data_IF_073734089946
#
_entry.id   IF_073734089946
#
_cell.length_a   1.000
_cell.length_b   1.000
_cell.length_c   1.000
_cell.angle_alpha   90.00
_cell.angle_beta   90.00
_cell.angle_gamma   90.00
#
_symmetry.space_group_name_H-M   'P 1'
#
loop_
_entity.id
_entity.type
_entity.pdbx_description
1 polymer ?
#
# COMPACT_ATOMS: atom_id res chain seq x y z
N UNK A 1 20.58 -5.19 -2.73
CA UNK A 1 21.01 -4.85 -1.29
C UNK A 1 21.36 -6.46 -0.53
N UNK A 2 22.58 -6.80 -1.14
CA UNK A 2 22.80 -8.41 -0.17
C UNK A 2 23.45 -8.00 1.13
N UNK A 3 23.86 -6.99 2.04
CA UNK A 3 24.71 -6.81 2.98
C UNK A 3 23.07 -6.35 4.26
N UNK A 4 21.88 -6.14 3.42
CA UNK A 4 21.06 -5.76 4.51
C UNK A 4 20.34 -6.95 4.94
N UNK A 5 20.00 -8.05 3.96
CA UNK A 5 19.18 -9.10 4.14
C UNK A 5 19.98 -10.36 4.84
N UNK A 6 21.41 -9.99 4.97
CA UNK A 6 22.75 -11.33 6.06
C UNK A 6 22.45 -10.69 6.81
N UNK A 7 22.64 -9.09 7.02
CA UNK A 7 22.56 -8.63 8.96
C UNK A 7 21.35 -8.43 8.77
N UNK A 8 20.24 -8.53 8.74
CA UNK A 8 18.95 -8.88 9.29
C UNK A 8 18.58 -10.48 9.73
N UNK A 9 18.80 -11.19 9.33
CA UNK A 9 19.13 -12.93 9.48
C UNK A 9 20.17 -12.85 10.78
N UNK A 10 21.04 -12.08 11.07
CA UNK A 10 21.66 -12.28 12.31
C UNK A 10 20.98 -11.74 13.40
N UNK A 11 20.12 -11.05 13.57
CA UNK A 11 19.21 -10.79 14.10
C UNK A 11 17.96 -11.08 13.89
N UNK A 12 17.51 -12.15 13.82
CA UNK A 12 16.07 -12.31 13.29
C UNK A 12 15.40 -13.07 14.78
N UNK A 13 16.27 -12.96 15.81
CA UNK A 13 15.55 -13.44 17.40
C UNK A 13 14.83 -11.89 17.64
N UNK A 14 15.36 -10.84 17.46
CA UNK A 14 15.32 -9.34 17.71
C UNK A 14 14.82 -8.46 17.18
N UNK A 15 14.69 -8.32 15.69
CA UNK A 15 14.11 -7.52 14.90
C UNK A 15 12.65 -7.44 14.77
N UNK A 16 12.50 -5.92 14.39
CA UNK A 16 10.76 -5.66 14.90
C UNK A 16 10.71 -5.22 13.40
N UNK A 17 11.79 -4.75 12.62
CA UNK A 17 11.22 -4.21 11.46
C UNK A 17 11.73 -4.49 10.76
N UNK A 18 11.66 -5.06 9.45
CA UNK A 18 11.75 -5.68 7.96
C UNK A 18 11.54 -4.64 7.14
N UNK A 19 12.74 -4.49 6.17
CA UNK A 19 13.15 -3.34 5.11
C UNK A 19 13.04 -4.37 3.26
N UNK A 20 12.09 -4.35 2.74
CA UNK A 20 12.11 -4.84 1.37
C UNK A 20 12.23 -3.60 0.35
N UNK A 21 13.08 -3.96 -0.93
CA UNK A 21 13.68 -2.34 -1.71
C UNK A 21 13.56 -2.83 -2.99
N UNK A 22 13.29 -2.38 -3.60
CA UNK A 22 13.22 -2.85 -5.32
C UNK A 22 13.12 -4.12 -5.67
N UNK A 23 12.18 -4.77 -4.78
CA UNK A 23 12.04 -6.84 -5.71
C UNK A 23 10.85 -6.45 -6.06
N UNK A 24 10.41 -6.89 -7.11
CA UNK A 24 8.80 -7.07 -7.78
C UNK A 24 8.40 -8.17 -7.07
N UNK A 25 7.59 -7.84 -6.57
CA UNK A 25 6.52 -8.69 -5.77
C UNK A 25 6.03 -10.28 -6.78
N UNK A 26 6.19 -10.21 -8.18
CA UNK A 26 6.10 -11.61 -9.24
C UNK A 26 7.47 -11.94 -9.35
N UNK A 27 8.74 -11.27 -8.60
CA UNK A 27 9.89 -12.28 -8.84
C UNK A 27 10.33 -13.42 -8.07
N UNK A 28 10.92 -14.37 -8.76
CA UNK A 28 11.81 -14.90 -7.84
C UNK A 28 11.79 -14.77 -6.42
N UNK A 29 12.68 -13.72 -6.28
CA UNK A 29 13.36 -13.28 -4.70
C UNK A 29 11.91 -13.24 -4.18
N UNK A 30 10.78 -12.56 -4.23
CA UNK A 30 9.79 -13.22 -3.75
C UNK A 30 9.73 -14.36 -2.82
N UNK A 31 10.06 -15.25 -3.02
CA UNK A 31 9.52 -16.41 -2.35
C UNK A 31 10.72 -16.89 -1.44
N UNK A 32 11.91 -16.67 -1.36
CA UNK A 32 13.16 -16.52 -0.96
C UNK A 32 12.99 -15.84 -0.17
N UNK A 33 12.69 -14.62 0.02
CA UNK A 33 11.90 -13.59 1.07
C UNK A 33 11.17 -13.98 1.98
N UNK A 34 9.96 -14.40 1.16
CA UNK A 34 8.85 -14.71 1.95
C UNK A 34 9.28 -15.12 2.92
N UNK A 35 10.15 -16.53 2.67
CA UNK A 35 10.25 -17.83 3.56
C UNK A 35 10.75 -16.96 4.76
N UNK A 36 12.23 -16.42 4.29
CA UNK A 36 12.77 -16.02 5.25
C UNK A 36 12.02 -15.00 6.19
N UNK A 37 11.14 -14.15 6.09
CA UNK A 37 10.41 -13.77 6.56
C UNK A 37 9.98 -14.33 8.31
N UNK A 38 9.23 -15.12 7.47
CA UNK A 38 8.49 -16.52 9.09
C UNK A 38 10.20 -16.85 9.74
N UNK A 39 11.28 -16.35 9.37
CA UNK A 39 12.64 -16.77 10.51
C UNK A 39 12.43 -15.86 11.58
N UNK A 40 12.12 -14.44 11.10
CA UNK A 40 11.41 -13.38 12.02
C UNK A 40 10.43 -13.30 13.45
N UNK A 41 10.24 -14.07 14.37
CA UNK A 41 9.28 -14.07 15.32
C UNK A 41 9.33 -13.02 15.82
N UNK A 42 9.99 -12.10 15.99
CA UNK A 42 9.19 -10.35 16.70
C UNK A 42 9.34 -9.55 15.81
N UNK A 43 8.84 -10.04 14.36
CA UNK A 43 8.61 -9.13 13.19
C UNK A 43 7.13 -8.61 13.35
N UNK A 44 7.37 -6.98 13.51
CA UNK A 44 5.88 -6.58 13.88
C UNK A 44 5.51 -5.64 12.60
N UNK A 45 6.58 -4.95 12.12
CA UNK A 45 6.80 -4.07 10.90
C UNK A 45 7.30 -4.39 9.85
N UNK A 46 6.63 -4.61 8.56
CA UNK A 46 7.10 -4.57 7.18
C UNK A 46 7.74 -3.55 6.53
N UNK A 47 8.19 -3.08 6.11
CA UNK A 47 8.02 -2.01 4.94
C UNK A 47 8.58 -1.78 3.51
N UNK A 48 8.18 -1.75 2.47
CA UNK A 48 8.40 -2.30 1.25
C UNK A 48 8.26 -1.41 0.34
N UNK A 49 9.21 -0.74 -0.51
CA UNK A 49 9.50 0.16 -1.42
C UNK A 49 9.64 -0.32 -2.59
N UNK A 50 8.77 -0.68 -3.59
CA UNK A 50 9.22 -0.79 -4.61
C UNK A 50 9.20 0.20 -6.08
N UNK A 51 10.15 0.27 -6.76
CA UNK A 51 10.60 1.19 -7.35
C UNK A 51 9.31 0.67 -8.96
N UNK A 52 9.05 -0.74 -9.27
CA UNK A 52 8.30 -1.11 -9.66
C UNK A 52 6.90 -0.61 -9.68
N UNK A 53 6.87 0.62 -10.96
CA UNK A 53 5.16 0.96 -10.55
C UNK A 53 3.90 0.12 -11.12
N UNK A 54 4.02 -1.02 -12.05
CA UNK A 54 3.38 -1.92 -12.50
C UNK A 54 2.47 -2.64 -11.20
N UNK A 55 2.92 -2.57 -9.90
CA UNK A 55 2.67 -3.70 -9.13
C UNK A 55 1.27 -2.87 -8.37
N UNK A 56 0.55 -4.06 -8.09
CA UNK A 56 -0.40 -3.85 -7.00
C UNK A 56 -0.48 -4.34 -5.62
N UNK A 57 -1.33 -3.43 -4.49
CA UNK A 57 -1.30 -3.93 -3.12
C UNK A 57 -1.28 -5.27 -2.74
N UNK A 58 -2.28 -5.96 -4.49
CA UNK A 58 -2.52 -7.48 -3.56
C UNK A 58 -1.74 -8.42 -4.36
N UNK A 59 -0.83 -7.78 -5.27
CA UNK A 59 0.41 -8.96 -5.75
C UNK A 59 1.43 -8.96 -3.98
N UNK A 60 1.28 -8.56 -3.21
CA UNK A 60 1.83 -8.88 -1.85
C UNK A 60 1.18 -9.48 -0.85
N UNK A 61 -0.26 -10.36 -1.45
CA UNK A 61 -1.23 -11.32 -0.30
C UNK A 61 -0.56 -12.36 -0.46
N UNK A 62 0.51 -13.03 -0.81
CA UNK A 62 0.96 -14.43 -0.34
C UNK A 62 1.74 -14.17 0.68
N UNK A 63 2.57 -13.09 0.39
CA UNK A 63 3.93 -12.99 1.64
C UNK A 63 3.19 -12.19 2.92
N UNK A 64 2.26 -11.20 2.56
CA UNK A 64 1.34 -10.79 3.78
C UNK A 64 0.65 -11.86 4.54
N UNK A 65 0.09 -13.11 3.63
CA UNK A 65 -0.78 -14.29 4.08
C UNK A 65 0.78 -15.00 4.76
N UNK A 66 1.21 -15.14 4.91
CA UNK A 66 2.38 -15.86 5.48
C UNK A 66 3.20 -15.73 6.67
N UNK A 67 2.75 -13.92 7.15
CA UNK A 67 3.42 -12.99 7.99
C UNK A 67 2.46 -12.56 9.30
N UNK A 68 1.84 -13.49 9.87
CA UNK A 68 0.55 -13.07 10.53
C UNK A 68 0.69 -12.50 11.79
N UNK A 69 1.90 -12.64 12.22
CA UNK A 69 2.55 -11.58 13.21
C UNK A 69 2.74 -10.18 12.96
N UNK A 70 2.42 -9.57 11.80
CA UNK A 70 2.55 -8.26 11.80
C UNK A 70 1.47 -7.21 11.97
N UNK A 71 2.09 -6.27 12.33
CA UNK A 71 0.83 -5.20 13.37
C UNK A 71 0.85 -3.84 12.14
N UNK A 72 1.87 -3.44 11.94
CA UNK A 72 2.20 -2.57 10.71
C UNK A 72 2.83 -2.79 9.41
N UNK A 73 2.35 -1.99 8.32
CA UNK A 73 2.65 -2.31 6.95
C UNK A 73 2.57 -1.11 6.23
N UNK A 74 4.04 -0.80 5.58
CA UNK A 74 4.44 0.59 4.92
C UNK A 74 4.80 -0.08 3.25
N UNK A 75 3.57 0.54 2.53
CA UNK A 75 3.85 -0.22 1.14
C UNK A 75 4.28 1.27 0.48
N UNK A 76 5.16 1.71 -0.17
CA UNK A 76 5.12 2.45 -1.20
C UNK A 76 5.51 1.85 -2.51
N UNK A 77 4.49 1.95 -3.49
CA UNK A 77 4.51 1.30 -4.67
C UNK A 77 4.89 2.73 -5.50
N UNK A 78 5.93 2.85 -6.82
CA UNK A 78 6.17 3.94 -7.05
C UNK A 78 5.33 4.08 -8.49
N UNK A 79 5.40 5.19 -9.27
CA UNK A 79 4.25 5.66 -10.37
C UNK A 79 4.70 4.28 -11.44
N UNK A 80 3.86 4.36 -11.85
CA UNK A 80 3.81 3.50 -13.90
C UNK A 80 3.94 5.04 -14.56
N UNK A 81 4.33 4.65 -15.92
CA UNK A 81 3.73 4.98 -16.98
C UNK A 81 3.01 4.11 -17.70
N UNK A 82 2.07 4.42 -18.33
CA UNK A 82 0.47 4.02 -18.05
C UNK A 82 0.59 2.86 -19.14
N UNK A 83 1.65 2.68 -20.32
CA UNK A 83 1.05 2.07 -21.24
C UNK A 83 1.83 0.38 -20.83
N UNK A 84 1.94 0.54 -19.35
CA UNK A 84 2.50 -1.30 -18.65
C UNK A 84 1.20 -1.25 -17.54
N UNK A 85 0.55 -0.53 -17.14
CA UNK A 85 -0.34 -0.33 -15.94
C UNK A 85 -1.90 -0.67 -16.72
N UNK A 86 -1.51 -2.42 -16.73
CA UNK A 86 -3.49 -2.77 -16.91
C UNK A 86 -3.86 -2.92 -15.75
N UNK A 87 -4.76 -2.28 -14.60
CA UNK A 87 -5.57 -2.40 -14.05
C UNK A 87 -6.28 -4.04 -13.80
N UNK A 88 -5.36 -5.05 -13.33
CA UNK A 88 -5.64 -5.99 -13.44
C UNK A 88 -6.75 -6.56 -12.72
N UNK A 89 -7.56 -6.00 -11.46
CA UNK A 89 -7.64 -6.25 -10.46
C UNK A 89 -9.12 -6.54 -10.89
N UNK A 90 -9.72 -7.78 -11.60
CA UNK A 90 -11.09 -8.32 -11.34
C UNK A 90 -10.83 -8.86 -9.93
N UNK A 91 -11.47 -8.61 -9.01
CA UNK A 91 -11.93 -9.00 -7.49
C UNK A 91 -12.35 -10.21 -7.50
N UNK A 92 -12.37 -11.21 -8.53
CA UNK A 92 -13.02 -12.61 -8.45
C UNK A 92 -11.90 -13.22 -7.53
N UNK A 93 -10.39 -12.83 -7.44
CA UNK A 93 -9.52 -13.36 -6.22
C UNK A 93 -10.30 -13.64 -5.18
N UNK A 94 -9.83 -14.49 -4.11
CA UNK A 94 -10.55 -14.71 -2.96
C UNK A 94 -9.50 -13.82 -1.68
N UNK A 95 -10.60 -12.66 -1.48
CA UNK A 95 -9.90 -11.96 -0.27
C UNK A 95 -9.57 -12.76 0.85
N UNK A 96 -8.25 -13.15 1.14
CA UNK A 96 -8.13 -13.53 2.59
C UNK A 96 -7.75 -12.80 3.28
N UNK A 97 -8.78 -12.38 4.74
CA UNK A 97 -8.97 -11.38 5.65
C UNK A 97 -6.81 -11.66 6.85
N UNK A 98 -6.45 -10.11 6.64
CA UNK A 98 -5.61 -10.33 7.80
C UNK A 98 -5.60 -9.70 9.05
N UNK A 99 -6.02 -10.41 9.91
CA UNK A 99 -6.04 -9.81 11.13
C UNK A 99 -5.24 -8.79 12.21
N UNK A 100 -4.11 -9.31 12.10
CA UNK A 100 -3.08 -8.50 13.28
C UNK A 100 -2.77 -7.43 12.82
N UNK A 101 -2.77 -6.75 11.29
CA UNK A 101 -2.32 -5.67 10.85
C UNK A 101 -3.30 -4.40 10.99
N UNK A 102 -2.78 -3.65 12.32
CA UNK A 102 -3.61 -2.43 12.28
C UNK A 102 -3.74 -0.85 11.81
N UNK A 103 -2.54 -1.03 11.20
CA UNK A 103 -1.75 0.11 11.13
C UNK A 103 -1.11 0.18 9.32
N UNK A 104 -1.85 0.84 8.47
CA UNK A 104 -1.69 0.74 6.93
C UNK A 104 -0.99 2.03 6.73
N UNK A 105 0.11 2.39 6.38
CA UNK A 105 0.82 3.18 5.28
C UNK A 105 0.76 2.45 4.10
N UNK A 106 -0.10 3.47 2.89
CA UNK A 106 0.09 2.84 1.32
C UNK A 106 0.58 4.09 0.74
N UNK A 107 1.18 4.04 -0.61
CA UNK A 107 1.17 4.82 -1.33
C UNK A 107 1.21 3.65 -2.94
N UNK A 108 0.11 4.44 -3.56
CA UNK A 108 -0.24 3.51 -4.26
C UNK A 108 -1.00 4.12 -5.75
N UNK A 109 -0.92 3.35 -7.43
CA UNK A 109 -1.48 4.01 -8.11
C UNK A 109 -3.04 4.04 -8.06
N UNK A 110 -3.63 5.01 -8.53
CA UNK A 110 -4.89 4.79 -8.20
C UNK A 110 -5.82 3.71 -9.05
N UNK A 111 -6.69 3.27 -7.88
CA UNK A 111 -7.43 2.15 -8.09
C UNK A 111 -8.93 2.18 -7.75
N UNK A 112 -10.11 1.91 -8.18
CA UNK A 112 -11.25 2.24 -8.03
C UNK A 112 -11.77 1.23 -6.65
N UNK A 113 -10.82 0.02 -7.04
CA UNK A 113 -11.11 -1.05 -6.16
C UNK A 113 -10.52 -1.22 -4.85
N UNK A 114 -9.22 -0.39 -4.80
CA UNK A 114 -8.25 -0.80 -3.38
C UNK A 114 -8.82 -0.40 -2.42
N UNK A 115 -9.87 0.52 -1.82
CA UNK A 115 -9.93 0.77 -0.85
C UNK A 115 -11.07 -0.37 -0.18
N UNK A 116 -12.09 -0.82 -1.04
CA UNK A 116 -12.62 -2.34 -1.27
C UNK A 116 -12.20 -3.11 -0.38
N UNK A 117 -10.59 -3.23 -1.23
CA UNK A 117 -9.83 -4.57 -0.66
C UNK A 117 -9.04 -4.27 0.31
N UNK A 118 -8.50 -2.82 0.52
CA UNK A 118 -7.99 -2.51 2.18
C UNK A 118 -9.22 -2.75 2.87
N UNK A 119 -10.27 -2.69 3.16
CA UNK A 119 -11.00 -3.04 3.95
C UNK A 119 -11.79 -4.20 4.49
N UNK A 120 -11.79 -5.07 2.72
CA UNK A 120 -12.05 -6.82 3.17
C UNK A 120 -10.20 -7.07 3.61
N UNK A 121 -9.19 -7.05 3.42
CA UNK A 121 -8.11 -7.31 3.63
C UNK A 121 -7.60 -7.29 4.86
N UNK A 122 -7.68 -5.74 5.49
CA UNK A 122 -7.61 -5.89 7.23
C UNK A 122 -8.56 -5.31 7.67
N UNK A 123 -9.30 -6.31 8.50
CA UNK A 123 -10.79 -5.83 9.17
C UNK A 123 -10.28 -4.83 10.73
N UNK A 124 -8.87 -5.32 11.06
CA UNK A 124 -8.55 -4.68 12.24
C UNK A 124 -8.34 -3.14 12.53
N UNK A 125 -8.47 -2.61 11.31
CA UNK A 125 -7.27 -1.63 10.47
C UNK A 125 -7.84 -0.58 11.60
N UNK A 126 -6.81 0.40 12.62
CA UNK A 126 -7.04 1.26 13.18
C UNK A 126 -6.71 2.40 12.77
N UNK A 127 -5.76 2.52 11.77
CA UNK A 127 -4.79 3.26 10.82
C UNK A 127 -4.58 3.14 9.94
N UNK A 128 -5.38 3.94 8.89
CA UNK A 128 -5.24 4.03 7.40
C UNK A 128 -4.76 5.16 6.64
N UNK A 129 -3.18 5.78 6.03
CA UNK A 129 -3.06 6.36 5.51
C UNK A 129 -3.10 6.32 4.37
N UNK A 130 -3.47 7.17 3.53
CA UNK A 130 -3.41 6.61 1.51
C UNK A 130 -2.75 7.75 0.96
N UNK A 131 -1.79 7.45 0.51
CA UNK A 131 -1.51 8.31 -0.70
C UNK A 131 -1.24 7.92 -2.13
N UNK A 132 -1.81 8.65 -2.89
CA UNK A 132 -2.27 8.25 -4.55
C UNK A 132 -1.57 9.07 -5.25
N UNK A 133 -0.54 8.24 -5.92
CA UNK A 133 0.65 8.82 -6.73
C UNK A 133 -0.67 9.72 -7.94
N UNK A 134 -0.08 10.88 -8.47
CA UNK A 134 -0.72 11.98 -9.26
C UNK A 134 -1.04 10.59 -10.64
N UNK A 135 -2.14 10.76 -11.28
CA UNK A 135 -2.37 9.68 -12.37
C UNK A 135 -1.27 10.40 -13.55
N UNK A 136 -0.11 9.64 -13.98
CA UNK A 136 -0.27 10.00 -15.31
C UNK A 136 -0.36 9.94 -16.66
N UNK A 137 -1.84 10.11 -16.65
CA UNK A 137 -2.68 10.04 -18.04
C UNK A 137 -3.94 10.99 -17.78
N UNK A 138 -4.39 11.77 -18.16
CA UNK A 138 -5.95 12.50 -18.47
C UNK A 138 -6.56 11.17 -17.95
N UNK A 139 -6.95 9.80 -18.88
CA UNK A 139 -7.77 8.92 -18.11
C UNK A 139 -7.96 8.65 -17.13
N UNK A 140 -6.51 8.19 -16.33
CA UNK A 140 -6.83 7.90 -15.06
C UNK A 140 -7.33 9.17 -14.20
N UNK A 141 -7.08 10.32 -14.55
CA UNK A 141 -7.19 11.67 -14.00
C UNK A 141 -8.74 11.76 -13.92
N UNK A 142 -9.17 11.39 -14.99
CA UNK A 142 -10.57 12.07 -14.99
C UNK A 142 -11.61 10.71 -14.24
N UNK A 143 -11.31 9.67 -14.59
CA UNK A 143 -11.41 8.50 -13.82
C UNK A 143 -11.30 8.81 -11.99
N UNK A 144 -10.09 9.36 -11.63
CA UNK A 144 -10.03 9.94 -10.11
C UNK A 144 -10.77 10.44 -9.51
N UNK A 145 -10.94 11.91 -10.63
CA UNK A 145 -11.52 13.26 -10.43
C UNK A 145 -13.48 12.66 -10.61
N UNK A 146 -13.82 11.74 -11.04
CA UNK A 146 -14.94 10.96 -11.03
C UNK A 146 -15.31 10.35 -10.12
N UNK A 147 -14.17 9.54 -9.43
CA UNK A 147 -14.92 8.70 -8.48
C UNK A 147 -14.63 10.09 -6.97
N UNK A 148 -13.60 10.61 -7.06
CA UNK A 148 -13.68 11.44 -5.33
C UNK A 148 -15.05 13.12 -5.63
N UNK A 149 -15.10 13.17 -6.93
CA UNK A 149 -16.09 14.19 -7.25
C UNK A 149 -17.56 13.74 -6.71
N UNK A 150 -17.83 12.04 -6.72
CA UNK A 150 -18.47 11.55 -6.01
C UNK A 150 -18.56 11.58 -4.34
N UNK A 151 -19.26 12.72 -4.10
CA UNK A 151 -19.04 13.04 -2.74
C UNK A 151 -20.16 11.75 -1.55
N UNK A 152 -20.96 10.41 -2.89
CA UNK A 152 -21.58 9.39 -2.10
C UNK A 152 -20.39 8.08 -2.00
N UNK A 153 -19.70 7.93 -2.87
CA UNK A 153 -18.67 6.90 -2.78
C UNK A 153 -17.79 7.41 -1.69
N UNK A 154 -17.26 8.07 -1.40
CA UNK A 154 -16.44 8.55 -0.13
C UNK A 154 -16.93 8.25 0.83
N UNK A 155 -18.33 9.04 1.02
CA UNK A 155 -19.30 9.06 2.40
C UNK A 155 -19.27 7.09 2.37
N UNK A 156 -19.69 6.64 1.49
CA UNK A 156 -19.76 5.00 1.54
C UNK A 156 -18.78 4.04 2.17
N UNK A 157 -17.53 4.53 1.61
CA UNK A 157 -16.29 4.53 1.92
C UNK A 157 -16.24 4.54 3.30
N UNK A 158 -15.83 6.15 3.77
CA UNK A 158 -16.17 6.13 5.24
C UNK A 158 -17.30 5.68 5.93
N UNK A 159 -18.35 5.11 5.88
CA UNK A 159 -19.41 4.86 6.93
C UNK A 159 -19.10 3.14 6.99
N UNK A 160 -18.64 2.67 5.78
CA UNK A 160 -18.21 1.11 5.58
C UNK A 160 -16.98 1.18 6.44
N UNK A 161 -16.00 1.87 6.55
CA UNK A 161 -14.66 2.20 7.60
C UNK A 161 -14.60 2.51 8.77
N UNK A 162 -15.56 3.19 9.18
CA UNK A 162 -15.41 4.06 10.22
C UNK A 162 -15.54 3.40 11.99
N UNK A 163 -16.60 2.28 11.71
CA UNK A 163 -16.49 1.79 12.40
C UNK A 163 -15.39 1.10 12.80
N UNK A 164 -14.73 1.00 11.84
CA UNK A 164 -13.25 -0.19 11.85
C UNK A 164 -11.87 1.22 12.02
N UNK A 165 -11.79 2.05 11.71
CA UNK A 165 -10.62 3.05 11.19
C UNK A 165 -11.09 4.15 12.08
N UNK A 166 -10.24 4.70 13.19
CA UNK A 166 -10.32 6.04 14.15
C UNK A 166 -9.74 6.86 13.83
N UNK A 167 -8.57 6.75 12.37
CA UNK A 167 -7.88 7.51 11.72
C UNK A 167 -7.88 7.50 10.39
N UNK A 168 -8.19 8.19 10.02
CA UNK A 168 -7.96 7.85 8.02
C UNK A 168 -7.47 9.26 7.54
N UNK A 169 -5.92 9.27 7.36
CA UNK A 169 -5.71 10.11 6.55
C UNK A 169 -5.34 9.79 4.74
N UNK A 170 -6.05 11.07 3.72
CA UNK A 170 -5.86 10.67 2.56
C UNK A 170 -5.14 12.09 2.14
N UNK A 171 -4.01 11.22 1.17
CA UNK A 171 -3.34 12.46 0.21
C UNK A 171 -3.10 12.07 -1.02
N UNK A 172 -3.29 13.03 -2.10
CA UNK A 172 -2.96 13.03 -3.32
C UNK A 172 -1.66 13.55 -3.54
N UNK A 173 -0.70 13.27 -4.21
CA UNK A 173 1.03 13.92 -4.20
C UNK A 173 1.15 13.75 -5.90
N UNK A 174 0.80 15.06 -5.88
CA UNK A 174 1.26 15.41 -7.58
C UNK A 174 2.56 15.24 -7.82
N UNK A 175 2.77 14.02 -8.16
CA UNK A 175 4.62 13.33 -8.71
C UNK A 175 4.86 14.16 -9.81
N UNK A 176 5.09 15.70 -10.02
CA UNK A 176 6.27 16.14 -10.90
C UNK A 176 7.45 16.00 -10.28
N UNK A 177 7.97 15.74 -10.57
CA UNK A 177 9.42 15.42 -10.05
C UNK A 177 10.56 15.67 -11.49
N UNK A 178 10.05 17.01 -11.99
CA UNK A 178 10.90 17.68 -12.72
C UNK A 178 12.41 17.84 -11.44
N UNK A 179 13.25 17.47 -12.01
CA UNK A 179 14.81 17.80 -11.14
C UNK A 179 14.60 19.36 -12.39
N UNK A 180 14.57 20.65 -11.73
CA UNK A 180 14.63 21.70 -11.96
C UNK A 180 13.39 22.54 -11.01
N UNK A 181 13.10 22.90 -10.10
CA UNK A 181 12.35 24.10 -9.55
C UNK A 181 10.79 24.43 -9.47
N UNK A 182 10.29 24.02 -8.80
CA UNK A 182 8.78 24.55 -8.35
C UNK A 182 8.65 24.44 -7.66
N UNK A 183 7.99 24.97 -6.08
CA UNK A 183 7.16 25.27 -5.18
C UNK A 183 5.87 24.26 -5.44
N UNK A 184 5.40 23.25 -4.86
CA UNK A 184 4.56 22.33 -5.17
C UNK A 184 3.92 22.43 -3.73
N UNK A 185 2.09 22.94 -4.50
CA UNK A 185 0.86 22.90 -3.26
C UNK A 185 -0.12 21.80 -3.13
N UNK A 186 0.86 21.14 -2.01
CA UNK A 186 0.21 19.97 -1.24
C UNK A 186 -1.52 20.19 -1.34
N UNK A 187 -2.76 19.15 -1.80
CA UNK A 187 -3.25 19.31 -1.86
C UNK A 187 -4.23 18.45 -0.60
N UNK A 188 -3.97 19.06 0.60
CA UNK A 188 -4.65 17.82 1.62
C UNK A 188 -5.96 17.93 2.15
N UNK A 189 -7.00 16.77 1.57
CA UNK A 189 -7.59 16.34 1.97
C UNK A 189 -8.19 15.99 3.65
N UNK A 190 -8.28 17.33 3.99
CA UNK A 190 -8.36 16.55 5.62
C UNK A 190 -10.05 15.71 5.59
N UNK A 191 -10.18 14.77 5.57
CA UNK A 191 -11.55 14.63 6.16
C UNK A 191 -11.62 14.82 7.73
N UNK A 192 -12.69 16.02 8.16
CA UNK A 192 -13.14 16.29 9.29
C UNK A 192 -12.67 15.16 10.09
N UNK A 193 -11.46 15.14 11.73
CA UNK A 193 -12.17 14.65 12.72
C UNK A 193 -13.77 15.15 13.36
N UNK A 194 -14.55 14.21 13.82
CA UNK A 194 -15.36 14.95 14.66
C UNK A 194 -15.66 13.38 15.82
#
# INVERSE_FOLDING_TARGET
>A
MPNYYRCALCYKDTLRTFYIREEHPLSDQRESITLQLQDFRHLSQLIIYNEAGTTSPMDYDDMLNRCSQLQTLNLEIAECDNDTYISQSDMSSVIIPHFSINNLNITFNFDVFAFKYFICKFPNLSYLRVSINCPATSAIREQQELYFSSRAQLLDLWNKASHIIRNLTFSVHDGYRHNDDYDGDDYKHELLNR
#
